data_IF_268553051757
#
_entry.id   IF_268553051757
#
_cell.length_a   1.000
_cell.length_b   1.000
_cell.length_c   1.000
_cell.angle_alpha   90.00
_cell.angle_beta   90.00
_cell.angle_gamma   90.00
#
_symmetry.space_group_name_H-M   'P 1'
#
loop_
_entity.id
_entity.type
_entity.pdbx_description
1 polymer ?
#
# COMPACT_ATOMS: atom_id res chain seq x y z
N UNK A 1 21.54 -19.56 -49.08
CA UNK A 1 21.48 -18.17 -48.45
C UNK A 1 19.91 -17.70 -48.65
N UNK A 2 18.76 -18.88 -48.75
CA UNK A 2 17.62 -18.82 -48.31
C UNK A 2 16.85 -18.85 -47.31
N UNK A 3 17.48 -20.10 -46.53
CA UNK A 3 16.83 -20.26 -45.19
C UNK A 3 17.13 -19.58 -43.81
N UNK A 4 18.65 -18.59 -44.09
CA UNK A 4 19.17 -18.61 -42.86
C UNK A 4 18.14 -16.98 -42.83
N UNK A 5 17.55 -16.43 -43.39
CA UNK A 5 16.26 -15.46 -42.71
C UNK A 5 14.92 -16.29 -42.12
N UNK A 6 14.84 -17.47 -42.42
CA UNK A 6 13.31 -17.81 -42.39
C UNK A 6 14.01 -18.46 -40.51
N UNK A 7 15.14 -18.92 -40.35
CA UNK A 7 15.75 -19.71 -39.15
C UNK A 7 16.09 -18.28 -38.22
N UNK A 8 16.42 -17.20 -38.51
CA UNK A 8 16.51 -15.76 -38.01
C UNK A 8 15.00 -15.51 -37.49
N UNK A 9 13.93 -15.51 -37.94
CA UNK A 9 12.80 -15.29 -37.46
C UNK A 9 12.30 -16.16 -36.88
N UNK A 10 12.31 -17.40 -36.55
CA UNK A 10 11.70 -18.75 -36.15
C UNK A 10 12.35 -18.39 -34.52
N UNK A 11 14.05 -17.59 -34.34
CA UNK A 11 14.47 -17.54 -33.34
C UNK A 11 14.43 -16.62 -32.40
N UNK A 12 13.64 -15.66 -33.39
CA UNK A 12 13.30 -13.98 -33.15
C UNK A 12 11.67 -14.45 -32.12
N UNK A 13 10.52 -15.04 -33.17
CA UNK A 13 9.52 -15.41 -32.83
C UNK A 13 9.53 -15.69 -31.12
N UNK A 14 10.60 -16.87 -31.19
CA UNK A 14 10.41 -17.73 -29.99
C UNK A 14 10.91 -16.74 -28.63
N UNK A 15 11.94 -15.42 -28.84
CA UNK A 15 12.35 -15.03 -28.37
C UNK A 15 11.39 -13.62 -27.68
N UNK A 16 10.60 -13.41 -28.84
CA UNK A 16 9.66 -12.33 -28.17
C UNK A 16 8.56 -13.02 -27.73
N UNK A 17 7.65 -13.95 -28.02
CA UNK A 17 6.83 -15.27 -27.20
C UNK A 17 7.45 -14.84 -25.55
N UNK A 18 8.70 -15.88 -25.44
CA UNK A 18 9.34 -15.65 -23.72
C UNK A 18 9.46 -14.52 -22.97
N UNK A 19 9.95 -13.56 -23.95
CA UNK A 19 9.77 -11.54 -23.75
C UNK A 19 8.26 -11.63 -22.52
N UNK A 20 7.38 -11.84 -23.73
CA UNK A 20 5.82 -12.03 -23.31
C UNK A 20 5.62 -12.22 -22.09
N UNK A 21 6.02 -13.29 -22.48
CA UNK A 21 6.00 -14.93 -21.10
C UNK A 21 6.29 -13.95 -19.57
N UNK A 22 7.57 -13.73 -19.40
CA UNK A 22 8.05 -13.18 -18.80
C UNK A 22 7.57 -11.67 -18.33
N UNK A 23 7.55 -10.90 -19.07
CA UNK A 23 6.49 -9.66 -18.94
C UNK A 23 5.08 -9.74 -17.99
N UNK A 24 4.57 -10.65 -18.72
CA UNK A 24 3.18 -10.60 -18.20
C UNK A 24 2.98 -11.65 -17.11
N UNK A 25 4.33 -12.21 -16.84
CA UNK A 25 4.30 -12.70 -15.00
C UNK A 25 4.84 -11.46 -13.98
N UNK A 26 5.93 -10.66 -14.58
CA UNK A 26 5.80 -9.19 -13.93
C UNK A 26 4.81 -8.76 -13.45
N UNK A 27 4.04 -8.29 -14.76
CA UNK A 27 2.96 -7.36 -14.54
C UNK A 27 1.81 -7.62 -13.42
N UNK A 28 1.48 -9.54 -13.32
CA UNK A 28 0.95 -9.78 -12.07
C UNK A 28 0.95 -9.38 -10.95
N UNK A 29 2.52 -9.51 -11.09
CA UNK A 29 3.35 -9.26 -9.66
C UNK A 29 3.23 -8.04 -9.34
N UNK A 30 3.65 -6.91 -10.30
CA UNK A 30 3.62 -5.45 -10.16
C UNK A 30 1.96 -5.12 -9.83
N UNK A 31 0.82 -5.41 -10.13
CA UNK A 31 -0.52 -5.00 -10.14
C UNK A 31 -1.03 -5.67 -8.59
N UNK A 32 -0.57 -6.83 -8.08
CA UNK A 32 -0.71 -7.16 -6.46
C UNK A 32 0.11 -6.05 -5.91
N UNK A 33 1.13 -5.82 -6.06
CA UNK A 33 2.07 -4.60 -5.18
C UNK A 33 1.13 -3.24 -5.27
N UNK A 34 0.78 -3.09 -6.75
CA UNK A 34 0.28 -1.43 -6.71
C UNK A 34 -1.21 -1.47 -5.85
N UNK A 35 -1.96 -2.51 -5.89
CA UNK A 35 -3.27 -2.58 -5.64
C UNK A 35 -2.75 -2.88 -3.73
N UNK A 36 -1.67 -3.51 -3.19
CA UNK A 36 -1.37 -3.34 -1.61
C UNK A 36 -1.02 -1.99 -1.65
N UNK A 37 -0.20 -1.23 -2.34
CA UNK A 37 -0.02 -0.21 -1.71
C UNK A 37 -0.93 1.11 -1.74
N UNK A 38 -2.31 1.02 -2.86
CA UNK A 38 -3.09 1.72 -2.88
C UNK A 38 -4.24 1.51 -1.14
N UNK A 39 -4.32 0.35 -0.63
CA UNK A 39 -4.99 -0.25 0.11
C UNK A 39 -4.17 0.66 1.55
N UNK A 40 -2.59 0.19 1.44
CA UNK A 40 -1.60 1.47 2.20
C UNK A 40 -1.57 2.54 2.54
N UNK A 41 -1.89 3.03 1.44
CA UNK A 41 -1.76 4.45 1.02
C UNK A 41 -3.33 4.75 1.82
N UNK A 42 -4.39 4.31 1.57
CA UNK A 42 -5.53 4.92 1.89
C UNK A 42 -5.32 4.75 2.97
N UNK A 43 -5.56 4.09 3.91
CA UNK A 43 -5.04 3.40 5.55
C UNK A 43 -3.70 4.11 6.28
N UNK A 44 -2.73 4.46 5.39
CA UNK A 44 -2.20 5.63 6.25
C UNK A 44 -2.50 7.52 6.25
N UNK A 45 -3.25 7.43 4.61
CA UNK A 45 -4.17 8.71 4.78
C UNK A 45 -4.91 8.73 6.21
N UNK A 46 -6.05 8.00 6.49
CA UNK A 46 -6.92 7.83 7.63
C UNK A 46 -6.29 8.44 9.00
N UNK A 47 -4.98 7.54 8.74
CA UNK A 47 -4.21 7.82 10.22
C UNK A 47 -3.74 9.05 10.36
N UNK A 48 -3.43 9.34 9.32
CA UNK A 48 -2.55 10.96 9.20
C UNK A 48 -3.93 12.12 9.33
N UNK A 49 -4.43 11.60 8.68
CA UNK A 49 -6.12 12.54 9.44
C UNK A 49 -6.35 12.82 10.52
N UNK A 50 -6.97 11.44 11.26
CA UNK A 50 -7.09 11.45 12.81
C UNK A 50 -6.10 11.83 13.42
N UNK A 51 -4.47 12.20 13.10
CA UNK A 51 -3.38 12.49 14.11
C UNK A 51 -3.37 14.15 14.23
N UNK A 52 -3.75 14.41 12.51
CA UNK A 52 -4.25 15.88 12.26
C UNK A 52 -5.36 16.91 13.58
N UNK A 53 -6.32 15.32 13.66
CA UNK A 53 -7.86 16.03 14.41
C UNK A 53 -7.28 15.94 15.65
N UNK A 54 -6.44 14.80 16.16
CA UNK A 54 -6.18 14.90 17.55
C UNK A 54 -4.93 16.07 18.14
N UNK A 55 -3.91 16.34 16.43
CA UNK A 55 -3.12 17.69 17.18
C UNK A 55 -3.86 19.06 17.02
N UNK A 56 -4.98 18.96 16.56
CA UNK A 56 -5.99 20.17 16.77
C UNK A 56 -6.90 20.27 17.67
N UNK A 57 -7.43 19.18 18.40
CA UNK A 57 -7.81 19.51 19.63
C UNK A 57 -7.06 18.99 20.60
N UNK A 58 -5.43 19.22 20.67
CA UNK A 58 -4.98 19.01 21.87
C UNK A 58 -4.74 20.48 21.71
N UNK A 59 -4.09 21.47 20.22
CA UNK A 59 -4.04 22.95 19.82
C UNK A 59 -4.97 23.48 20.87
N UNK A 60 -6.04 23.12 20.42
CA UNK A 60 -7.35 24.01 20.74
C UNK A 60 -7.55 24.23 22.34
N UNK A 61 -7.33 22.70 23.71
CA UNK A 61 -7.27 22.49 24.49
C UNK A 61 -5.78 23.22 25.37
N UNK A 62 -4.99 23.86 24.54
CA UNK A 62 -3.60 24.04 25.06
C UNK A 62 -3.83 25.78 25.27
N UNK A 63 -4.86 26.11 24.31
CA UNK A 63 -5.49 27.43 23.84
C UNK A 63 -6.24 27.65 24.64
N UNK A 64 -7.08 27.36 24.96
CA UNK A 64 -8.07 27.51 26.15
C UNK A 64 -8.09 27.37 27.92
N UNK A 65 -6.68 26.38 27.95
CA UNK A 65 -6.29 25.94 29.16
C UNK A 65 -7.44 25.46 29.64
N UNK A 66 -8.26 24.58 28.88
CA UNK A 66 -8.95 23.44 29.59
C UNK A 66 -8.99 22.72 28.64
N UNK A 67 -8.99 20.90 28.97
CA UNK A 67 -8.98 19.61 28.97
C UNK A 67 -9.85 19.13 28.53
N UNK A 68 -11.01 19.77 28.13
CA UNK A 68 -12.85 19.29 27.86
C UNK A 68 -13.16 17.74 27.20
N UNK A 69 -14.27 17.39 27.66
CA UNK A 69 -14.64 15.96 26.79
C UNK A 69 -14.48 15.86 25.43
N UNK A 70 -14.37 16.75 24.73
CA UNK A 70 -13.98 17.03 22.92
C UNK A 70 -12.79 16.52 23.01
N UNK A 71 -11.31 17.17 24.25
CA UNK A 71 -10.14 16.26 23.72
C UNK A 71 -10.50 14.40 23.74
N UNK A 72 -10.83 14.19 25.24
CA UNK A 72 -11.09 12.86 24.87
C UNK A 72 -11.95 12.26 24.10
N UNK A 73 -13.15 12.74 23.64
CA UNK A 73 -13.57 11.81 22.14
C UNK A 73 -12.59 11.79 20.83
N UNK A 74 -11.92 13.24 20.92
CA UNK A 74 -10.61 13.06 19.61
C UNK A 74 -9.78 12.52 20.22
N UNK A 75 -8.93 12.12 21.35
CA UNK A 75 -7.70 10.88 21.42
C UNK A 75 -8.84 9.54 21.29
N UNK A 76 -9.79 9.53 21.61
CA UNK A 76 -10.35 8.04 21.57
C UNK A 76 -10.42 7.83 19.88
N UNK A 77 -10.89 8.53 19.26
CA UNK A 77 -11.10 8.32 17.70
C UNK A 77 -9.74 8.22 17.25
N UNK A 78 -8.81 8.76 17.83
CA UNK A 78 -6.85 8.93 17.35
C UNK A 78 -6.44 7.77 17.15
N UNK A 79 -7.13 6.73 18.54
CA UNK A 79 -6.42 5.37 19.01
C UNK A 79 -7.22 4.73 18.36
N UNK A 80 -8.39 4.42 18.44
CA UNK A 80 -9.46 3.70 17.52
C UNK A 80 -8.57 3.46 15.44
N UNK A 81 -8.04 4.73 15.23
CA UNK A 81 -7.87 4.81 13.56
C UNK A 81 -6.05 4.28 14.27
N UNK A 82 -5.57 4.75 14.65
CA UNK A 82 -4.18 3.97 15.15
C UNK A 82 -4.01 2.14 15.12
N UNK A 83 -4.89 2.06 16.10
CA UNK A 83 -5.64 1.11 16.01
C UNK A 83 -5.43 -0.53 14.94
N UNK A 84 -6.42 0.51 13.89
CA UNK A 84 -7.04 0.03 12.52
C UNK A 84 -5.42 0.07 11.95
N UNK A 85 -4.97 1.00 12.04
CA UNK A 85 -3.49 0.69 11.06
C UNK A 85 -2.29 -0.50 11.66
N UNK A 86 -2.46 -0.27 12.83
CA UNK A 86 -1.68 -1.79 13.62
C UNK A 86 -1.82 -2.83 12.96
N UNK A 87 -3.36 -3.07 13.24
CA UNK A 87 -4.17 -4.21 12.52
C UNK A 87 -3.77 -4.75 11.23
N UNK A 88 -4.15 -3.51 10.62
CA UNK A 88 -3.59 -4.00 8.88
C UNK A 88 -2.23 -4.17 8.63
N UNK A 89 -1.19 -3.70 9.54
CA UNK A 89 0.55 -3.56 9.04
C UNK A 89 0.78 -5.29 9.65
N UNK A 90 0.38 -5.48 10.94
CA UNK A 90 0.28 -7.14 11.20
C UNK A 90 -0.07 -7.69 10.46
N UNK A 91 -1.48 -7.84 9.65
CA UNK A 91 -2.16 -8.24 8.47
C UNK A 91 -1.06 -8.45 7.49
N UNK A 92 -0.75 -7.19 7.20
CA UNK A 92 0.67 -7.30 5.60
C UNK A 92 1.65 -8.24 6.21
N UNK A 93 2.09 -7.97 7.45
CA UNK A 93 3.94 -8.36 7.85
C UNK A 93 3.09 -10.03 8.07
N UNK A 94 2.15 -10.24 8.18
CA UNK A 94 1.77 -11.70 8.38
C UNK A 94 1.80 -12.03 7.40
N UNK A 95 0.84 -12.24 6.19
CA UNK A 95 0.43 -12.55 4.76
C UNK A 95 2.18 -12.40 3.75
N UNK A 96 2.95 -11.73 4.00
CA UNK A 96 3.82 -11.81 3.43
C UNK A 96 5.38 -13.00 4.41
N UNK A 97 4.99 -12.90 5.43
CA UNK A 97 5.98 -13.91 6.46
C UNK A 97 5.52 -15.09 5.67
N UNK A 98 4.25 -15.39 5.78
CA UNK A 98 3.46 -17.07 5.37
C UNK A 98 3.49 -16.96 3.97
N UNK A 99 3.91 -15.98 3.15
CA UNK A 99 4.77 -16.30 1.64
C UNK A 99 5.86 -16.62 1.59
N UNK A 100 6.60 -17.04 2.45
CA UNK A 100 8.03 -17.22 2.05
C UNK A 100 8.22 -18.85 2.54
#
# INVERSE_FOLDING_TARGET
>A
MEYIGEIISGVFALLVVWLQVRIARDRKQTEKRAAIRAKESKLAMKMQDASLSLSLATCIAVERGETNGEMKTARDKAKTAQEEYEDFVHELASEQATSI
#
